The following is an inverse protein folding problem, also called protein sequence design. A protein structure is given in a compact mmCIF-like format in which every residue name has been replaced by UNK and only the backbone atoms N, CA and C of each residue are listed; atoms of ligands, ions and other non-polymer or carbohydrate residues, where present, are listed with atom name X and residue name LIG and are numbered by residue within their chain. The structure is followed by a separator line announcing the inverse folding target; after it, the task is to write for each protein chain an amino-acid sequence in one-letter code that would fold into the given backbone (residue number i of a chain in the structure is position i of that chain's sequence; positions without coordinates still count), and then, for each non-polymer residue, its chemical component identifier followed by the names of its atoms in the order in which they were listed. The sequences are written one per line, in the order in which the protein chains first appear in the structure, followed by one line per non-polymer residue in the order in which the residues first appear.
data_IF_221047015091
#
_entry.id   IF_221047015091
#
_cell.length_a   1.000
_cell.length_b   1.000
_cell.length_c   1.000
_cell.angle_alpha   90.00
_cell.angle_beta   90.00
_cell.angle_gamma   90.00
#
_symmetry.space_group_name_H-M   'P 1'
#
loop_
_entity.id
_entity.type
_entity.pdbx_description
1 polymer ?
#
# COMPACT_ATOMS: atom_id res chain seq x y z
N UNK A 1 -1.29 -21.12 -1.18
CA UNK A 1 -1.55 -20.60 -2.57
C UNK A 1 -2.01 -18.84 -2.36
N UNK A 2 -0.82 -18.57 -3.61
CA UNK A 2 -1.01 -17.37 -3.60
C UNK A 2 -1.44 -16.42 -4.53
N UNK A 3 -2.37 -15.73 -4.14
CA UNK A 3 -2.97 -14.65 -5.42
C UNK A 3 -2.78 -13.83 -5.94
N UNK A 4 -2.39 -12.88 -7.11
CA UNK A 4 -2.30 -11.81 -7.72
C UNK A 4 -3.95 -11.25 -7.60
N UNK A 5 -4.28 -9.90 -7.24
CA UNK A 5 -5.09 -8.93 -7.32
C UNK A 5 -4.61 -7.87 -8.31
N UNK A 6 -5.03 -7.39 -9.36
CA UNK A 6 -5.30 -6.37 -9.92
C UNK A 6 -6.09 -5.34 -9.56
N UNK A 7 -5.49 -3.99 -9.29
CA UNK A 7 -5.55 -2.77 -9.37
C UNK A 7 -5.30 -1.96 -10.20
N UNK A 8 -6.31 -1.90 -11.17
CA UNK A 8 -6.48 -0.65 -12.36
C UNK A 8 -4.76 -0.97 -13.25
N UNK A 9 -5.18 -2.16 -13.48
CA UNK A 9 -3.97 -2.40 -14.30
C UNK A 9 -2.38 -2.86 -13.06
N UNK A 10 -2.16 -2.70 -11.47
CA UNK A 10 -1.15 -2.80 -11.52
C UNK A 10 -1.45 -4.10 -10.40
N UNK A 11 -0.50 -5.28 -10.05
CA UNK A 11 -0.47 -6.12 -9.53
C UNK A 11 0.03 -5.94 -8.08
N UNK A 12 -1.16 -6.90 -7.17
CA UNK A 12 -1.03 -7.02 -5.81
C UNK A 12 -1.00 -8.54 -5.37
N UNK A 13 -0.84 -8.65 -4.60
CA UNK A 13 -0.47 -10.07 -3.78
C UNK A 13 -1.52 -10.19 -2.65
N UNK A 14 -1.77 -11.10 -2.26
CA UNK A 14 -2.68 -11.70 -1.13
C UNK A 14 -1.75 -11.23 -0.18
N UNK A 15 -2.37 -10.49 1.03
CA UNK A 15 -1.97 -10.07 1.94
C UNK A 15 -1.64 -11.26 3.11
N UNK A 16 -2.32 -12.10 2.58
CA UNK A 16 -2.36 -13.50 3.71
C UNK A 16 -0.52 -13.99 3.79
N UNK A 17 -0.11 -14.14 2.20
CA UNK A 17 1.26 -14.40 2.09
C UNK A 17 1.82 -13.84 2.61
N UNK A 18 2.20 -12.82 2.66
CA UNK A 18 3.31 -11.35 2.75
C UNK A 18 3.03 -10.93 4.49
N UNK A 19 2.31 -11.00 4.99
CA UNK A 19 1.89 -10.12 6.19
C UNK A 19 3.00 -10.61 7.51
N UNK A 20 3.77 -11.77 6.96
CA UNK A 20 4.51 -12.12 7.90
C UNK A 20 5.92 -11.11 7.75
N UNK A 21 7.01 -10.92 8.69
CA UNK A 21 7.81 -10.13 8.39
C UNK A 21 7.73 -8.82 9.12
N UNK A 22 9.25 -7.65 8.83
CA UNK A 22 8.96 -7.07 9.91
C UNK A 22 9.07 -6.12 8.36
N UNK A 23 8.36 -4.54 8.72
CA UNK A 23 7.80 -3.92 7.76
C UNK A 23 7.90 -2.14 8.50
N UNK A 24 8.41 -1.51 7.80
CA UNK A 24 8.75 -0.54 8.03
C UNK A 24 8.13 0.66 7.47
N UNK A 25 7.41 1.66 8.21
CA UNK A 25 6.46 2.65 7.83
C UNK A 25 6.98 3.54 7.26
N UNK A 26 6.84 3.83 5.50
CA UNK A 26 7.29 5.03 4.53
C UNK A 26 6.25 6.17 4.62
N UNK A 27 5.15 5.72 4.75
CA UNK A 27 4.07 7.06 4.58
C UNK A 27 2.78 6.74 5.08
N UNK A 28 2.02 7.82 5.56
CA UNK A 28 0.79 7.76 6.49
C UNK A 28 -0.19 8.67 5.51
N UNK A 29 -0.88 8.14 5.29
CA UNK A 29 -2.58 8.66 4.60
C UNK A 29 -3.66 8.66 5.33
N UNK A 30 -4.95 9.04 4.70
CA UNK A 30 -5.71 9.05 5.84
C UNK A 30 -7.71 8.74 4.61
N UNK A 31 -7.78 8.09 5.36
CA UNK A 31 -9.30 7.83 4.18
C UNK A 31 -10.25 9.21 4.16
N UNK A 32 -11.32 9.19 3.75
CA UNK A 32 -12.37 10.38 3.46
C UNK A 32 -12.53 10.36 4.99
N UNK A 33 -13.02 9.54 5.63
CA UNK A 33 -13.56 10.04 7.42
C UNK A 33 -12.49 10.22 8.38
N UNK A 34 -11.51 10.08 8.00
CA UNK A 34 -9.99 10.50 8.40
C UNK A 34 -9.03 8.79 9.44
N UNK A 35 -9.78 8.28 8.81
CA UNK A 35 -9.23 7.00 9.03
C UNK A 35 -7.43 6.48 8.43
N UNK A 36 -6.31 6.48 9.50
CA UNK A 36 -5.14 6.20 9.32
C UNK A 36 -5.31 4.90 7.92
N UNK A 37 -4.35 5.29 6.95
CA UNK A 37 -3.90 4.22 5.60
C UNK A 37 -2.33 4.45 6.00
N UNK A 38 -1.29 3.44 6.57
CA UNK A 38 -0.30 2.89 6.29
C UNK A 38 0.43 2.42 4.95
N UNK A 39 1.21 3.03 4.39
CA UNK A 39 2.38 2.16 3.64
C UNK A 39 3.61 2.01 4.12
N UNK A 40 3.40 0.63 3.95
CA UNK A 40 4.88 0.21 4.64
C UNK A 40 5.71 -0.67 3.56
N UNK A 41 6.74 -0.51 4.14
CA UNK A 41 7.91 -1.42 2.88
C UNK A 41 8.76 -2.80 4.21
N UNK A 42 9.14 -3.78 3.36
CA UNK A 42 9.21 -5.23 3.93
C UNK A 42 11.03 -4.87 4.18
N UNK A 43 11.49 -4.90 5.41
CA UNK A 43 12.98 -4.69 5.61
C UNK A 43 13.41 -5.90 5.32
N UNK A 44 12.50 -7.13 4.87
CA UNK A 44 13.82 -8.51 4.29
C UNK A 44 14.01 -8.40 3.19
N UNK A 45 15.26 -8.49 3.00
CA UNK A 45 15.98 -8.54 1.38
C UNK A 45 15.42 -8.86 0.43
N UNK A 46 15.27 -10.26 0.77
CA UNK A 46 14.92 -11.20 0.01
C UNK A 46 13.39 -11.29 -0.92
N UNK A 47 12.68 -10.32 0.63
CA UNK A 47 11.18 -10.07 -0.56
C UNK A 47 11.29 -8.47 0.20
N UNK A 48 10.72 -8.12 -0.94
CA UNK A 48 10.91 -6.56 -1.10
C UNK A 48 9.58 -6.24 -1.72
N UNK A 49 8.67 -5.82 -0.63
CA UNK A 49 6.88 -5.65 -1.01
C UNK A 49 6.88 -4.21 -0.18
N UNK A 50 5.71 -4.20 -0.54
CA UNK A 50 4.68 -2.83 -0.13
C UNK A 50 3.76 -3.25 0.71
N UNK A 51 3.10 -2.79 1.24
CA UNK A 51 1.63 -2.89 1.63
C UNK A 51 1.14 -1.32 2.21
N UNK A 52 -0.37 -0.99 1.67
CA UNK A 52 -1.00 -0.28 2.46
C UNK A 52 -2.15 -1.29 2.71
N UNK A 53 -2.03 -0.70 4.20
CA UNK A 53 -3.14 -1.17 5.41
C UNK A 53 -3.92 -0.37 6.19
N UNK A 54 -5.27 -0.36 5.81
CA UNK A 54 -6.48 0.78 5.96
C UNK A 54 -7.51 -0.39 6.30
N UNK A 55 -8.36 0.68 7.32
CA UNK A 55 -9.82 -0.37 7.83
C UNK A 55 -9.65 -1.86 8.30
N UNK A 56 -9.86 -2.55 7.44
CA UNK A 56 -9.55 -3.99 7.64
C UNK A 56 -9.32 -4.63 6.57
N UNK A 57 -8.52 -3.88 5.82
CA UNK A 57 -8.13 -4.62 4.33
C UNK A 57 -6.68 -4.05 4.48
N UNK A 58 -5.36 -5.08 3.47
CA UNK A 58 -4.46 -4.95 3.45
C UNK A 58 -4.11 -5.25 2.11
N UNK A 59 -3.41 -4.71 1.54
CA UNK A 59 -3.21 -4.70 -0.24
C UNK A 59 -1.52 -4.42 -0.13
N UNK A 60 -0.82 -5.65 -1.33
CA UNK A 60 0.20 -5.88 -0.94
C UNK A 60 0.71 -5.92 -2.39
N UNK A 61 2.19 -4.81 -3.01
CA UNK A 61 2.30 -4.66 -4.28
C UNK A 61 3.88 -4.81 -3.82
N UNK A 62 4.31 -5.10 -5.15
CA UNK A 62 5.67 -5.53 -5.21
C UNK A 62 6.85 -4.20 -5.54
N UNK A 63 5.89 -2.94 -6.05
CA UNK A 63 6.52 -1.48 -6.34
C UNK A 63 6.12 -0.73 -5.61
N UNK A 64 6.99 0.10 -4.94
CA UNK A 64 6.46 1.82 -4.31
C UNK A 64 4.95 2.59 -5.26
N UNK A 65 5.58 2.49 -6.73
CA UNK A 65 4.63 3.21 -7.20
C UNK A 65 3.70 2.83 -7.21
N UNK A 66 3.70 1.17 -7.11
CA UNK A 66 2.05 0.58 -7.44
C UNK A 66 1.08 0.55 -6.10
N UNK A 67 1.52 1.04 -5.32
CA UNK A 67 1.39 0.79 -4.37
C UNK A 67 0.87 2.51 -4.08
N UNK A 68 1.79 3.31 -4.48
CA UNK A 68 1.29 4.82 -4.57
C UNK A 68 -0.06 5.42 -5.41
N UNK A 69 0.16 4.17 -6.66
CA UNK A 69 -0.81 4.24 -7.84
C UNK A 69 -2.01 3.82 -6.80
N UNK A 70 -2.23 2.90 -6.17
CA UNK A 70 -3.28 2.68 -5.49
C UNK A 70 -4.11 3.43 -4.30
N UNK A 71 -3.10 4.20 -3.65
CA UNK A 71 -3.28 5.39 -2.72
C UNK A 71 -4.07 6.62 -3.60
N UNK A 72 -3.67 6.98 -4.65
CA UNK A 72 -4.13 8.16 -5.17
C UNK A 72 -5.35 7.81 -5.68
N UNK A 73 -6.43 8.72 -5.43
CA UNK A 73 -7.78 9.11 -5.94
C UNK A 73 -8.46 8.00 -4.86
N UNK A 74 -7.60 7.23 -4.32
CA UNK A 74 -8.52 6.49 -3.05
C UNK A 74 -8.76 7.46 -1.74
N UNK A 75 -7.10 7.93 -1.48
CA UNK A 75 -6.87 8.21 -0.18
C UNK A 75 -6.29 9.79 -0.18
N UNK A 76 -6.36 10.38 1.25
CA UNK A 76 -5.93 11.88 1.09
C UNK A 76 -4.83 11.63 2.43
N UNK A 77 -3.96 12.25 2.03
CA UNK A 77 -2.97 13.03 2.63
C UNK A 77 -3.19 13.89 4.18
N UNK A 78 -2.19 13.45 5.13
CA UNK A 78 -2.58 14.46 6.63
C UNK A 78 -2.96 15.63 6.13
N UNK A 79 -3.62 17.08 5.08
CA UNK A 79 -3.63 17.98 5.13
C UNK A 79 -4.93 17.67 4.28
N UNK A 80 -5.63 16.34 4.09
CA UNK A 80 -6.66 16.43 3.59
C UNK A 80 -6.89 16.61 1.95
N UNK A 81 -5.58 16.92 1.30
CA UNK A 81 -5.44 16.72 0.07
C UNK A 81 -5.19 15.50 -0.92
N UNK A 82 -6.08 14.84 -1.85
CA UNK A 82 -5.69 13.85 -2.72
C UNK A 82 -4.23 12.80 -2.94
N UNK A 83 -4.40 12.15 -2.25
CA UNK A 83 -2.77 11.52 -2.50
C UNK A 83 -2.84 11.50 -4.13
N UNK A 84 -1.21 11.81 -4.86
CA UNK A 84 -0.60 12.05 -5.79
C UNK A 84 0.17 10.96 -6.06
N UNK A 85 0.30 10.43 -7.46
CA UNK A 85 1.23 9.17 -7.37
C UNK A 85 2.34 9.49 -7.85
N UNK A 86 3.14 9.45 -7.06
CA UNK A 86 5.02 9.74 -7.45
C UNK A 86 5.35 8.94 -9.13
N UNK A 87 5.76 9.90 -9.85
CA UNK A 87 6.53 9.61 -10.99
C UNK A 87 7.86 10.05 -11.20
N UNK A 88 8.27 8.73 -11.80
CA UNK A 88 10.03 9.03 -12.51
C UNK A 88 9.86 10.09 -13.06
#
# INVERSE_FOLDING_TARGET
MRFKINYGGKTAYDPKDFSRGKFECKAVFQTRKGMPVVVSHSTDPVYDYWKVEYDFACVVFAEYQDALDFCAGRFFDPDGKPVKAVRA
#
